data_IF_175013921873
#
_entry.id   IF_175013921873
#
_cell.length_a   1.000
_cell.length_b   1.000
_cell.length_c   1.000
_cell.angle_alpha   90.00
_cell.angle_beta   90.00
_cell.angle_gamma   90.00
#
_symmetry.space_group_name_H-M   'P 1'
#
loop_
_entity.id
_entity.type
_entity.pdbx_description
1 polymer ?
#
# COMPACT_ATOMS: atom_id res chain seq x y z
N UNK A 1 -4.83 8.08 -17.87
CA UNK A 1 -4.76 8.80 -17.34
C UNK A 1 -4.75 9.20 -15.58
N UNK A 2 -5.63 7.57 -15.03
CA UNK A 2 -5.69 7.45 -13.42
C UNK A 2 -4.49 6.51 -12.95
N UNK A 3 -4.07 5.94 -13.51
CA UNK A 3 -2.40 4.81 -13.63
C UNK A 3 -1.22 5.80 -12.49
N UNK A 4 -1.18 7.20 -12.95
CA UNK A 4 -0.74 8.20 -12.41
C UNK A 4 -1.00 8.56 -10.68
N UNK A 5 -2.17 8.87 -10.74
CA UNK A 5 -2.38 9.78 -9.47
C UNK A 5 -2.26 9.03 -8.20
N UNK A 6 -2.26 8.14 -7.99
CA UNK A 6 -2.28 7.48 -6.46
C UNK A 6 -0.58 7.14 -6.47
N UNK A 7 -0.33 6.41 -7.60
CA UNK A 7 1.07 5.87 -7.76
C UNK A 7 2.33 7.36 -7.44
N UNK A 8 1.76 8.48 -7.85
CA UNK A 8 2.47 9.57 -7.93
C UNK A 8 2.09 10.11 -6.68
N UNK A 9 1.24 10.21 -6.11
CA UNK A 9 0.58 10.86 -4.78
C UNK A 9 1.49 9.60 -3.10
N UNK A 10 1.43 8.53 -3.26
CA UNK A 10 2.44 7.81 -2.56
C UNK A 10 3.76 7.93 -2.82
N UNK A 11 4.50 8.02 -4.04
CA UNK A 11 5.51 8.86 -4.20
C UNK A 11 6.13 10.40 -2.93
N UNK A 12 4.71 10.93 -3.10
CA UNK A 12 5.30 12.02 -2.76
C UNK A 12 5.07 12.17 -1.37
N UNK A 13 3.84 11.34 -0.77
CA UNK A 13 3.58 11.04 0.79
C UNK A 13 4.85 10.29 1.63
N UNK A 14 5.11 9.50 0.29
CA UNK A 14 6.84 9.12 1.29
C UNK A 14 7.79 10.03 1.79
N UNK A 15 7.40 11.04 1.31
CA UNK A 15 9.18 12.36 0.93
C UNK A 15 8.33 12.90 2.01
N UNK A 16 7.05 13.01 2.75
CA UNK A 16 6.74 14.02 3.39
C UNK A 16 6.87 14.48 5.17
N UNK A 17 8.09 14.89 5.09
CA UNK A 17 8.34 15.56 7.03
C UNK A 17 6.80 15.80 7.54
N UNK A 18 6.63 15.66 8.82
CA UNK A 18 5.57 16.16 9.01
C UNK A 18 5.08 17.57 9.83
N UNK A 19 3.93 18.53 9.35
CA UNK A 19 4.02 19.48 9.78
C UNK A 19 2.60 19.47 10.20
N UNK A 20 2.22 19.32 11.23
CA UNK A 20 0.56 19.60 11.82
C UNK A 20 -0.38 20.65 12.02
N UNK A 21 -1.69 20.38 11.00
CA UNK A 21 -2.86 20.98 11.67
C UNK A 21 -3.19 22.49 11.16
N UNK A 22 -4.58 22.46 11.36
CA UNK A 22 -5.91 22.40 11.82
C UNK A 22 -6.63 22.46 10.69
N UNK A 23 -7.39 21.89 10.90
CA UNK A 23 -9.21 21.58 9.92
C UNK A 23 -10.08 23.22 10.17
N UNK A 24 -10.31 23.37 8.92
CA UNK A 24 -11.21 24.45 8.83
C UNK A 24 -12.73 24.15 9.04
N UNK A 25 -13.37 25.06 9.42
CA UNK A 25 -14.96 24.88 9.47
C UNK A 25 -16.17 25.00 8.44
N UNK A 26 -16.92 24.69 8.90
CA UNK A 26 -18.55 25.08 8.67
C UNK A 26 -19.28 24.84 7.09
N UNK A 27 -20.07 24.81 6.61
CA UNK A 27 -21.68 25.36 7.00
C UNK A 27 -22.80 24.28 6.17
N UNK A 28 -23.51 24.36 6.80
CA UNK A 28 -25.14 23.57 5.54
C UNK A 28 -26.40 23.11 6.35
N UNK A 29 -27.38 24.04 6.99
CA UNK A 29 -28.16 23.74 7.44
C UNK A 29 -29.56 24.27 6.79
N UNK A 30 -30.83 23.33 7.16
CA UNK A 30 -32.50 23.64 6.37
C UNK A 30 -32.73 23.22 5.06
N UNK A 31 -33.85 23.09 5.19
CA UNK A 31 -34.90 22.47 5.90
C UNK A 31 -36.03 21.28 5.20
N UNK A 32 -36.85 20.62 6.02
CA UNK A 32 -38.02 19.85 5.32
C UNK A 32 -39.24 20.45 4.74
N UNK A 33 -40.13 19.53 4.07
CA UNK A 33 -41.46 19.53 3.74
C UNK A 33 -42.56 18.47 3.92
N UNK A 34 -43.51 18.70 4.25
CA UNK A 34 -44.23 17.26 4.72
C UNK A 34 -45.82 17.50 3.55
N UNK A 35 -45.65 16.28 3.34
CA UNK A 35 -47.38 15.81 3.08
C UNK A 35 -47.95 16.48 1.80
N UNK A 36 -48.52 15.45 0.84
CA UNK A 36 -49.87 14.90 0.54
C UNK A 36 -49.62 14.55 -0.66
N UNK A 37 -50.96 12.97 -0.38
CA UNK A 37 -51.42 12.72 -1.25
C UNK A 37 -51.55 12.93 -2.95
N UNK A 38 -51.38 11.32 -3.68
CA UNK A 38 -52.55 10.80 -4.94
C UNK A 38 -51.98 9.56 -5.24
N UNK A 39 -53.16 9.06 -4.67
CA UNK A 39 -53.63 7.88 -5.35
C UNK A 39 -53.97 7.54 -6.64
N UNK A 40 -52.88 6.19 -7.45
CA UNK A 40 -53.35 5.70 -8.86
C UNK A 40 -53.17 4.30 -8.82
N UNK A 41 -54.11 3.89 -8.42
CA UNK A 41 -54.47 1.96 -8.70
C UNK A 41 -53.85 1.77 -9.93
N UNK A 42 -52.84 0.97 -10.06
CA UNK A 42 -52.16 0.24 -10.85
C UNK A 42 -52.88 -1.14 -10.69
N UNK A 43 -53.13 -2.35 -10.94
CA UNK A 43 -52.93 -3.65 -11.32
C UNK A 43 -52.18 -4.18 -12.01
N UNK A 44 -51.34 -3.80 -12.46
CA UNK A 44 -51.01 -4.37 -13.82
C UNK A 44 -49.93 -5.93 -13.69
N UNK A 45 -51.01 -6.82 -13.79
CA UNK A 45 -50.61 -8.11 -14.23
C UNK A 45 -49.19 -8.52 -14.58
N UNK A 46 -48.38 -8.40 -14.22
CA UNK A 46 -46.94 -8.38 -14.61
C UNK A 46 -46.76 -9.87 -14.33
N UNK A 47 -47.01 -11.00 -15.06
CA UNK A 47 -46.20 -12.13 -15.15
C UNK A 47 -44.89 -12.08 -14.74
N UNK A 48 -44.38 -13.07 -13.94
CA UNK A 48 -43.28 -13.15 -13.11
C UNK A 48 -42.32 -13.40 -14.06
N UNK A 49 -42.05 -13.07 -15.27
CA UNK A 49 -40.58 -13.32 -16.45
C UNK A 49 -38.98 -13.22 -15.51
N UNK A 50 -39.13 -14.38 -14.51
CA UNK A 50 -37.68 -15.29 -14.12
C UNK A 50 -36.80 -14.66 -15.36
N UNK A 51 -36.07 -13.20 -15.39
CA UNK A 51 -34.95 -13.64 -16.29
C UNK A 51 -33.80 -14.32 -15.87
N UNK A 52 -34.13 -15.16 -16.52
CA UNK A 52 -32.47 -16.40 -16.30
C UNK A 52 -31.44 -15.67 -16.84
N UNK A 53 -30.58 -14.32 -16.44
CA UNK A 53 -29.70 -13.76 -16.72
C UNK A 53 -28.41 -14.26 -15.12
N UNK A 54 -27.79 -14.98 -15.83
CA UNK A 54 -26.70 -15.61 -14.95
C UNK A 54 -26.03 -14.28 -14.62
N UNK A 55 -26.13 -14.00 -13.10
CA UNK A 55 -25.38 -13.17 -12.56
C UNK A 55 -24.18 -13.19 -13.05
N UNK A 56 -23.81 -12.04 -13.59
CA UNK A 56 -22.30 -11.48 -13.93
C UNK A 56 -21.23 -11.41 -13.14
N UNK A 57 -20.11 -12.16 -13.74
CA UNK A 57 -19.18 -12.36 -12.44
C UNK A 57 -18.89 -11.60 -11.48
N UNK A 58 -18.48 -11.71 -10.57
CA UNK A 58 -19.18 -10.70 -9.21
C UNK A 58 -17.16 -10.57 -8.86
N UNK A 59 -17.06 -9.56 -9.87
CA UNK A 59 -15.79 -9.22 -9.42
C UNK A 59 -15.71 -8.69 -7.95
N UNK A 60 -14.70 -8.66 -7.45
CA UNK A 60 -14.47 -8.50 -6.08
C UNK A 60 -14.66 -6.42 -6.30
N UNK A 61 -15.44 -6.03 -5.55
CA UNK A 61 -15.48 -4.74 -5.48
C UNK A 61 -14.63 -4.18 -4.04
N UNK A 62 -14.46 -2.30 -4.06
CA UNK A 62 -13.17 -2.56 -3.12
C UNK A 62 -13.69 -2.33 -2.18
N UNK A 63 -14.96 -2.26 -1.99
CA UNK A 63 -15.92 -2.62 -0.62
C UNK A 63 -15.50 -3.63 -0.21
N UNK A 64 -15.61 -4.55 -0.99
CA UNK A 64 -15.60 -6.26 -0.88
C UNK A 64 -13.97 -6.68 -0.37
N UNK A 65 -12.93 -6.01 -0.79
CA UNK A 65 -12.39 -6.11 -0.54
C UNK A 65 -11.51 -5.53 1.00
N UNK A 66 -12.49 -4.42 0.92
CA UNK A 66 -12.13 -4.04 2.55
C UNK A 66 -12.49 -4.84 3.81
N UNK A 67 -13.59 -5.66 2.99
CA UNK A 67 -14.43 -5.99 3.98
C UNK A 67 -13.56 -8.06 4.36
N UNK A 68 -13.02 -7.97 3.24
CA UNK A 68 -11.56 -9.22 3.10
C UNK A 68 -10.37 -8.73 3.97
N UNK A 69 -10.48 -7.69 4.19
CA UNK A 69 -8.91 -7.33 4.56
C UNK A 69 -9.19 -7.02 6.45
N UNK A 70 -10.74 -7.24 6.61
CA UNK A 70 -11.04 -6.60 7.97
C UNK A 70 -10.96 -5.59 8.35
N UNK A 71 -10.65 -4.20 7.70
CA UNK A 71 -10.82 -3.25 7.74
C UNK A 71 -11.83 -2.33 7.24
N UNK A 72 -11.97 -1.15 8.12
CA UNK A 72 -12.99 0.26 7.47
C UNK A 72 -13.14 0.54 6.91
N UNK A 73 -13.97 1.78 6.51
CA UNK A 73 -14.32 2.67 5.09
C UNK A 73 -12.95 2.90 4.99
N UNK A 74 -11.69 2.94 5.75
CA UNK A 74 -10.13 3.37 5.34
C UNK A 74 -9.48 2.91 4.28
N UNK A 75 -8.37 3.18 3.41
CA UNK A 75 -7.68 2.89 2.78
C UNK A 75 -8.43 3.44 1.04
N UNK A 76 -7.37 3.40 0.41
CA UNK A 76 -7.81 3.55 -1.26
C UNK A 76 -7.13 2.43 -2.41
N UNK A 77 -7.88 2.13 -2.64
CA UNK A 77 -7.49 1.45 -4.10
C UNK A 77 -7.65 2.04 -5.25
N UNK A 78 -6.65 2.12 -6.08
CA UNK A 78 -6.57 1.90 -7.20
C UNK A 78 -7.30 0.96 -8.37
N UNK A 79 -7.70 0.96 -9.42
CA UNK A 79 -8.46 -0.58 -10.47
C UNK A 79 -7.69 0.39 -11.70
N UNK A 80 -7.69 -0.93 -12.82
CA UNK A 80 -7.63 -0.66 -13.90
C UNK A 80 -8.11 -1.75 -14.73
N UNK A 81 -9.03 -1.19 -15.06
CA UNK A 81 -10.76 -2.49 -15.59
C UNK A 81 -10.84 -3.28 -13.85
N UNK A 82 -10.68 -4.95 -14.03
CA UNK A 82 -11.36 -5.79 -13.02
C UNK A 82 -10.46 -5.66 -11.56
N UNK A 83 -8.62 -5.07 -11.96
CA UNK A 83 -7.88 -5.75 -10.97
C UNK A 83 -7.13 -4.24 -10.53
N UNK A 84 -7.26 -4.92 -9.26
CA UNK A 84 -6.71 -3.57 -8.11
C UNK A 84 -5.27 -3.75 -8.22
N UNK A 85 -4.39 -2.84 -9.07
CA UNK A 85 -2.81 -1.90 -9.30
C UNK A 85 -2.38 -1.41 -8.70
N UNK A 86 -3.11 -0.77 -7.07
CA UNK A 86 -2.34 0.19 -6.08
C UNK A 86 -3.16 0.09 -4.72
N UNK A 87 -3.05 -0.16 -3.93
CA UNK A 87 -3.34 0.48 -2.62
C UNK A 87 -2.60 1.38 -1.55
N UNK A 88 -3.48 2.12 -0.78
CA UNK A 88 -2.66 2.84 0.19
C UNK A 88 -3.69 2.64 1.68
N UNK A 89 -3.04 1.75 2.31
CA UNK A 89 -4.06 1.40 3.55
C UNK A 89 -2.96 1.95 4.97
N UNK A 90 -2.68 2.67 4.76
CA UNK A 90 -1.97 3.72 6.10
C UNK A 90 -3.22 3.48 7.22
N UNK A 91 -3.02 3.42 8.55
CA UNK A 91 -3.39 3.29 9.54
C UNK A 91 -4.82 2.35 9.87
N UNK A 92 -5.14 1.78 8.82
CA UNK A 92 -6.26 1.11 8.48
C UNK A 92 -6.96 -0.41 9.42
N UNK A 93 -5.61 -0.52 10.11
CA UNK A 93 -5.73 -1.51 11.25
C UNK A 93 -5.70 -3.10 10.27
N UNK A 94 -5.47 -2.96 9.04
CA UNK A 94 -5.03 -4.32 7.87
C UNK A 94 -4.13 -5.30 9.20
N UNK A 95 -4.25 -6.36 9.11
CA UNK A 95 -3.25 -7.44 9.87
C UNK A 95 -2.98 -8.72 8.96
N UNK A 96 -3.98 -8.80 7.88
CA UNK A 96 -3.62 -9.69 7.04
C UNK A 96 -3.63 -9.61 5.47
N UNK A 97 -2.80 -9.48 4.86
CA UNK A 97 -2.74 -9.22 3.28
C UNK A 97 -2.73 -10.33 2.36
N UNK A 98 -3.18 -11.54 3.04
CA UNK A 98 -3.87 -12.55 2.09
C UNK A 98 -5.02 -12.31 1.00
N UNK A 99 -5.93 -11.32 1.15
CA UNK A 99 -6.85 -10.58 0.37
C UNK A 99 -6.24 -10.30 -1.24
N UNK A 100 -5.09 -9.86 -0.91
CA UNK A 100 -4.39 -9.15 -2.03
C UNK A 100 -2.95 -9.66 -2.83
N UNK A 101 -3.16 -11.26 -2.59
CA UNK A 101 -2.36 -11.90 -2.93
C UNK A 101 -2.55 -12.37 -4.43
N UNK A 102 -1.64 -12.57 -5.32
CA UNK A 102 -2.08 -12.06 -6.90
C UNK A 102 -2.91 -11.60 -7.63
N UNK A 103 -3.49 -10.20 -6.65
CA UNK A 103 -3.01 -9.02 -7.22
C UNK A 103 -1.89 -8.05 -8.43
N UNK A 104 -2.22 -7.89 -9.26
CA UNK A 104 -1.43 -6.78 -10.04
C UNK A 104 -1.01 -6.16 -9.31
N UNK A 105 -0.57 -5.63 -7.97
CA UNK A 105 -0.55 -4.45 -7.40
C UNK A 105 0.99 -4.04 -7.55
N UNK A 106 0.91 -2.76 -7.90
CA UNK A 106 2.48 -2.36 -8.36
C UNK A 106 2.90 -1.05 -7.50
N UNK A 107 1.71 -0.84 -7.07
CA UNK A 107 2.16 0.55 -5.33
C UNK A 107 1.38 0.04 -4.00
N UNK A 108 1.95 -0.60 -3.17
CA UNK A 108 1.39 -0.70 -2.24
C UNK A 108 1.63 0.15 -0.84
N UNK A 109 1.13 0.84 -0.02
CA UNK A 109 1.90 1.33 1.30
C UNK A 109 0.43 0.92 2.39
N UNK A 110 1.57 0.09 2.93
CA UNK A 110 0.77 -0.39 4.25
C UNK A 110 1.09 0.20 6.00
N UNK A 111 1.79 1.42 5.45
CA UNK A 111 2.37 1.56 7.26
C UNK A 111 1.46 2.21 7.95
N UNK A 112 1.85 2.20 9.56
CA UNK A 112 1.67 2.47 10.59
C UNK A 112 -0.01 1.02 10.59
N UNK A 113 0.39 -0.18 10.34
CA UNK A 113 -0.32 -1.40 9.94
C UNK A 113 -0.06 -2.43 11.29
N UNK A 114 -0.60 -3.28 12.37
CA UNK A 114 -0.53 -4.22 13.01
C UNK A 114 0.32 -5.43 11.95
N UNK A 115 0.68 -5.44 10.68
CA UNK A 115 1.05 -6.69 9.82
C UNK A 115 2.62 -7.62 10.43
N UNK A 116 2.61 -8.53 10.67
CA UNK A 116 3.73 -9.24 11.08
C UNK A 116 4.26 -9.74 9.98
N UNK A 117 3.98 -10.61 8.77
CA UNK A 117 3.90 -11.34 7.65
C UNK A 117 3.98 -10.23 6.06
N UNK A 118 5.08 -10.66 5.44
CA UNK A 118 4.68 -10.04 3.99
C UNK A 118 4.32 -11.38 2.87
N UNK A 119 4.44 -12.39 3.73
CA UNK A 119 4.01 -14.12 2.49
C UNK A 119 3.27 -13.68 1.56
N UNK A 120 2.16 -13.09 1.73
CA UNK A 120 1.06 -12.91 0.69
C UNK A 120 1.70 -11.87 -0.11
N UNK A 121 2.65 -10.96 0.04
CA UNK A 121 3.22 -10.27 -1.39
C UNK A 121 4.44 -11.22 -2.12
N UNK A 122 4.79 -12.46 -1.73
CA UNK A 122 6.03 -12.59 -2.68
C UNK A 122 5.78 -13.04 -4.44
N UNK A 123 6.31 -12.57 -4.88
CA UNK A 123 6.75 -12.32 -6.35
C UNK A 123 5.45 -11.85 -6.87
N UNK A 124 4.52 -10.45 -6.00
CA UNK A 124 4.06 -10.04 -6.43
C UNK A 124 4.74 -9.04 -7.72
N UNK A 125 3.98 -8.01 -8.78
CA UNK A 125 4.64 -7.50 -9.39
C UNK A 125 5.21 -6.09 -8.54
N UNK A 126 5.40 -5.52 -7.56
CA UNK A 126 5.48 -4.75 -6.95
C UNK A 126 6.43 -3.61 -7.28
N UNK A 127 6.00 -2.51 -7.74
CA UNK A 127 7.08 -1.60 -7.80
C UNK A 127 7.61 -0.23 -6.48
N UNK A 128 6.38 -0.28 -5.97
CA UNK A 128 6.71 0.94 -4.82
C UNK A 128 6.03 -0.03 -3.47
N UNK A 129 6.62 -0.18 -2.52
CA UNK A 129 6.21 -1.07 -1.03
C UNK A 129 6.83 -0.20 -0.30
N UNK A 130 5.94 0.78 0.66
CA UNK A 130 6.12 1.48 2.19
C UNK A 130 5.13 0.38 3.18
N UNK A 131 5.83 -0.65 3.90
CA UNK A 131 5.20 -0.86 5.47
C UNK A 131 6.03 -0.23 6.52
N UNK A 132 6.30 0.99 6.50
CA UNK A 132 7.02 1.79 7.63
C UNK A 132 5.75 1.67 8.85
N UNK A 133 6.53 1.62 10.13
CA UNK A 133 5.74 1.74 11.30
C UNK A 133 5.11 0.30 11.59
N UNK A 134 5.51 -1.09 11.09
CA UNK A 134 4.71 -1.99 10.82
C UNK A 134 6.14 -3.44 11.88
N UNK A 135 5.22 -3.71 12.78
CA UNK A 135 6.07 -4.76 13.44
C UNK A 135 6.72 -6.05 12.17
N UNK A 136 6.51 -5.80 11.60
CA UNK A 136 7.23 -7.07 10.38
C UNK A 136 8.79 -6.86 10.70
N UNK A 137 9.84 -7.89 10.92
CA UNK A 137 10.94 -8.63 11.21
C UNK A 137 11.65 -9.30 10.28
N UNK A 138 11.04 -9.78 8.95
CA UNK A 138 11.67 -10.65 7.95
C UNK A 138 11.12 -9.90 6.63
N UNK A 139 12.45 -9.45 5.82
CA UNK A 139 11.74 -9.44 4.50
C UNK A 139 11.90 -10.30 3.60
N UNK A 140 12.51 -11.56 3.90
CA UNK A 140 12.36 -13.01 2.95
C UNK A 140 11.95 -12.93 1.96
N UNK A 141 10.12 -12.68 2.15
CA UNK A 141 8.85 -12.93 0.85
C UNK A 141 9.15 -11.88 -0.19
N UNK A 142 9.82 -10.79 0.00
CA UNK A 142 10.36 -9.77 -0.80
C UNK A 142 11.45 -9.82 -1.77
N UNK A 143 12.37 -10.80 -1.80
CA UNK A 143 13.29 -11.49 -2.50
C UNK A 143 12.71 -12.24 -4.06
N UNK A 144 11.72 -12.40 -4.20
CA UNK A 144 11.03 -12.73 -5.18
C UNK A 144 10.17 -11.36 -6.22
N UNK A 145 10.42 -10.15 -5.30
CA UNK A 145 8.78 -9.27 -6.01
C UNK A 145 10.39 -7.83 -7.34
N UNK A 146 10.48 -9.22 -8.53
CA UNK A 146 11.84 -8.73 -9.22
C UNK A 146 11.64 -7.15 -9.69
N UNK A 147 10.45 -6.36 -9.90
CA UNK A 147 9.64 -5.57 -10.20
C UNK A 147 10.34 -4.37 -8.59
N UNK A 148 10.58 -4.52 -7.69
CA UNK A 148 10.71 -3.75 -6.60
C UNK A 148 11.92 -2.86 -6.91
N UNK A 149 11.30 -1.51 -6.45
CA UNK A 149 12.65 -0.78 -7.18
C UNK A 149 12.48 0.74 -6.09
N UNK A 150 11.52 0.67 -4.81
CA UNK A 150 11.43 1.85 -3.78
C UNK A 150 10.48 0.82 -3.17
N UNK A 151 11.52 1.08 -1.41
CA UNK A 151 11.22 0.11 -0.67
C UNK A 151 11.44 1.24 0.53
N UNK A 152 10.21 0.87 1.79
CA UNK A 152 10.50 2.16 2.87
C UNK A 152 9.63 0.64 4.10
N UNK A 153 11.01 0.83 4.86
CA UNK A 153 10.54 -0.18 5.62
C UNK A 153 11.06 0.51 7.64
N UNK A 154 10.69 1.85 7.08
CA UNK A 154 11.35 2.97 8.69
C UNK A 154 10.65 2.25 10.20
N UNK A 155 11.12 2.44 10.86
CA UNK A 155 10.80 1.63 12.28
C UNK A 155 10.10 0.47 12.39
N UNK A 156 10.79 0.02 11.61
CA UNK A 156 10.31 -1.79 11.53
C UNK A 156 11.76 -2.53 12.38
N UNK A 157 11.29 -3.75 12.94
CA UNK A 157 12.66 -4.45 13.44
C UNK A 157 13.16 -5.48 12.32
N UNK A 158 13.02 -5.15 10.91
CA UNK A 158 13.89 -5.95 10.20
C UNK A 158 15.57 -5.51 10.25
N UNK A 159 16.41 -6.07 10.89
CA UNK A 159 17.73 -6.41 10.75
C UNK A 159 18.67 -7.13 9.80
N UNK A 160 18.08 -8.07 8.66
CA UNK A 160 18.77 -9.08 7.69
C UNK A 160 17.68 -8.24 6.60
N UNK A 161 18.64 -7.53 5.86
CA UNK A 161 18.48 -7.38 4.67
C UNK A 161 19.41 -8.14 3.33
N UNK A 162 19.73 -9.43 3.71
CA UNK A 162 20.38 -10.12 2.69
C UNK A 162 18.91 -10.99 1.34
N UNK A 163 17.79 -10.71 1.84
CA UNK A 163 16.77 -11.10 0.74
C UNK A 163 16.48 -9.73 -0.49
N UNK A 164 17.22 -8.68 0.10
CA UNK A 164 16.94 -7.87 -1.00
C UNK A 164 17.97 -7.48 -2.05
N UNK A 165 19.20 -8.48 -1.77
CA UNK A 165 20.20 -8.22 -2.93
C UNK A 165 19.99 -8.97 -4.22
N UNK A 166 20.24 -8.17 -5.18
CA UNK A 166 20.17 -7.99 -6.39
C UNK A 166 18.98 -7.20 -6.84
N UNK A 167 17.97 -7.33 -6.01
CA UNK A 167 17.03 -6.30 -6.83
C UNK A 167 17.05 -5.31 -7.43
N UNK A 168 16.26 -4.79 -8.36
CA UNK A 168 16.89 -3.26 -9.10
C UNK A 168 16.15 -2.12 -8.28
N UNK A 169 16.52 -2.54 -6.48
CA UNK A 169 15.87 -1.04 -5.91
C UNK A 169 17.17 0.44 -6.21
N UNK A 170 16.59 1.32 -6.48
CA UNK A 170 16.77 2.72 -6.61
C UNK A 170 16.44 3.50 -4.97
N UNK A 171 15.72 3.69 -4.16
CA UNK A 171 15.19 3.65 -2.91
C UNK A 171 15.11 2.73 -1.84
N UNK A 172 15.55 3.07 -0.80
CA UNK A 172 15.81 2.34 0.09
C UNK A 172 16.11 3.30 1.79
N UNK A 173 15.12 3.14 2.26
CA UNK A 173 14.66 3.27 3.74
C UNK A 173 14.30 2.64 4.94
N UNK A 174 16.16 2.77 5.75
CA UNK A 174 15.97 2.11 7.00
C UNK A 174 15.99 2.72 8.26
N UNK A 175 15.62 3.78 8.09
CA UNK A 175 15.53 4.83 9.32
C UNK A 175 14.93 4.08 10.78
N UNK A 176 15.25 4.34 11.76
CA UNK A 176 15.19 3.47 12.70
C UNK A 176 15.00 1.86 12.61
N UNK A 177 15.97 1.33 11.71
CA UNK A 177 15.84 0.07 11.56
C UNK A 177 17.25 -0.42 12.67
N UNK A 178 17.09 -1.92 13.11
CA UNK A 178 18.09 -2.52 13.57
C UNK A 178 19.07 -3.56 12.76
N UNK A 179 19.41 -2.57 11.62
CA UNK A 179 20.02 -3.12 10.40
C UNK A 179 21.67 -2.68 10.74
N UNK A 180 22.49 -3.88 10.59
CA UNK A 180 23.98 -3.81 10.67
C UNK A 180 24.92 -4.28 9.68
N UNK A 181 24.28 -5.16 8.90
CA UNK A 181 25.68 -5.30 8.12
C UNK A 181 24.36 -4.52 6.28
N UNK A 182 25.51 -4.12 5.94
CA UNK A 182 25.18 -3.32 4.35
C UNK A 182 25.78 -4.21 3.38
N UNK A 183 26.79 -5.43 3.66
CA UNK A 183 27.11 -6.34 2.49
C UNK A 183 26.22 -6.82 1.30
N UNK A 184 24.81 -6.92 1.42
CA UNK A 184 23.28 -7.05 0.62
C UNK A 184 23.12 -6.22 -0.24
N UNK A 185 23.74 -4.92 0.13
CA UNK A 185 23.66 -3.93 -0.89
C UNK A 185 24.80 -3.13 -1.73
N UNK A 186 26.20 -4.49 -1.50
CA UNK A 186 27.12 -4.34 -3.10
C UNK A 186 26.79 -4.22 -4.03
N UNK A 187 27.13 -3.95 -4.87
CA UNK A 187 26.82 -3.60 -6.59
C UNK A 187 25.35 -3.27 -7.13
N UNK A 188 24.59 -3.06 -6.08
CA UNK A 188 23.12 -2.15 -6.69
C UNK A 188 23.31 -0.73 -7.10
N UNK A 189 22.20 -0.52 -7.23
CA UNK A 189 22.14 1.34 -8.39
C UNK A 189 21.39 1.86 -7.50
N UNK A 190 21.77 2.05 -6.17
CA UNK A 190 20.70 3.39 -5.45
C UNK A 190 20.69 4.09 -5.39
N UNK A 191 19.71 5.06 -5.95
CA UNK A 191 19.74 6.35 -6.16
C UNK A 191 19.91 7.15 -4.54
N UNK A 192 19.01 6.61 -3.80
CA UNK A 192 18.49 6.98 -2.72
C UNK A 192 18.74 6.32 -1.05
N UNK A 193 19.80 6.35 -0.78
CA UNK A 193 20.09 5.53 1.05
C UNK A 193 19.52 5.84 2.07
N UNK A 194 18.91 5.95 2.80
CA UNK A 194 18.18 6.40 4.26
C UNK A 194 19.09 5.46 5.51
N UNK A 195 20.12 5.95 6.42
CA UNK A 195 20.62 4.91 7.00
C UNK A 195 20.22 6.10 8.48
N UNK A 196 19.32 6.96 8.59
CA UNK A 196 19.15 7.99 9.51
C UNK A 196 18.63 6.97 11.11
N UNK A 197 19.37 7.60 12.30
CA UNK A 197 19.57 6.11 13.36
C UNK A 197 19.36 4.58 13.06
N UNK A 198 19.81 4.53 12.23
CA UNK A 198 20.49 3.01 12.21
C UNK A 198 21.98 2.57 12.72
N UNK A 199 21.95 1.82 13.22
CA UNK A 199 23.08 1.01 14.11
C UNK A 199 24.32 0.79 13.24
N UNK A 200 24.56 1.75 11.70
CA UNK A 200 25.46 1.12 11.40
C UNK A 200 26.81 1.84 11.47
N UNK A 201 27.72 1.24 11.85
CA UNK A 201 29.18 1.94 12.29
C UNK A 201 30.17 2.07 11.13
N UNK A 202 30.13 1.11 9.81
CA UNK A 202 30.89 0.60 8.84
C UNK A 202 29.71 1.01 8.22
N UNK A 203 30.70 1.87 6.79
CA UNK A 203 30.04 2.13 5.41
C UNK A 203 30.90 1.57 4.31
N UNK A 204 32.44 0.67 4.76
CA UNK A 204 32.87 -0.19 3.69
C UNK A 204 32.49 -0.51 2.89
N UNK A 205 31.22 -1.09 3.22
CA UNK A 205 29.94 -2.46 2.35
C UNK A 205 29.61 -1.42 1.77
N UNK A 206 29.37 0.44 1.00
CA UNK A 206 28.64 0.97 0.31
C UNK A 206 29.86 1.33 -0.56
N UNK A 207 30.83 0.86 -0.69
CA UNK A 207 32.03 1.47 -1.56
C UNK A 207 32.16 1.21 -3.10
N UNK A 208 30.91 -0.17 -3.28
CA UNK A 208 30.85 -0.64 -4.86
C UNK A 208 29.63 -0.13 -4.87
N UNK A 209 28.78 0.56 -4.19
CA UNK A 209 27.20 0.88 -4.60
C UNK A 209 27.33 2.10 -5.52
N UNK A 210 26.76 2.22 -6.42
CA UNK A 210 26.64 3.31 -6.87
C UNK A 210 25.23 4.61 -6.35
N UNK A 211 26.14 5.06 -5.51
CA UNK A 211 24.45 5.92 -4.65
C UNK A 211 24.95 7.08 -5.04
N UNK A 212 23.50 7.88 -5.40
CA UNK A 212 23.21 9.74 -5.54
C UNK A 212 23.03 10.15 -4.16
N UNK A 213 22.23 10.17 -3.23
CA UNK A 213 21.83 10.34 -2.14
C UNK A 213 22.42 9.59 -0.91
N UNK A 214 22.94 9.98 0.01
CA UNK A 214 22.94 9.19 1.31
C UNK A 214 22.85 9.98 2.78
N UNK A 215 21.78 9.56 3.40
CA UNK A 215 21.48 10.42 4.69
C UNK A 215 22.00 9.12 5.74
N UNK A 216 22.75 9.75 6.98
CA UNK A 216 23.33 9.21 7.66
C UNK A 216 22.97 10.54 9.14
#
# INVERSE_FOLDING_TARGET
MQKLCLLLALCLAICGCDDGSPTADSTGQEPGRSMAERSEDWTEDEGEVKSDVPPAPQFITASQMRERLGIGEGGHFERVGRNFTAAELTNTGVKDLSPLQGQPITGLVIARNPVTSLDALAGMPLEVLDFSETPVESVEPLAKCASLSQLYLEKTKVSDIAPLAGLPLTRLYLTDCPVADLKPLAGMNLQELNLCRSNIENLEDLRDVELGILWI
#
